data_IF_061747204129
#
_entry.id   IF_061747204129
#
_cell.length_a   1.000
_cell.length_b   1.000
_cell.length_c   1.000
_cell.angle_alpha   90.00
_cell.angle_beta   90.00
_cell.angle_gamma   90.00
#
_symmetry.space_group_name_H-M   'P 1'
#
loop_
_entity.id
_entity.type
_entity.pdbx_description
1 polymer ?
#
# COMPACT_ATOMS: atom_id res chain seq x y z
N UNK A 1 44.44 -7.81 12.27
CA UNK A 1 43.43 -7.04 12.82
C UNK A 1 42.48 -7.86 13.66
N UNK A 2 41.89 -6.98 14.88
CA UNK A 2 42.14 -7.71 16.51
C UNK A 2 40.61 -8.12 16.23
N UNK A 3 40.39 -9.08 16.38
CA UNK A 3 39.06 -10.05 16.85
C UNK A 3 38.11 -9.14 17.82
N UNK A 4 38.12 -7.89 18.28
CA UNK A 4 37.70 -7.11 18.90
C UNK A 4 37.08 -6.17 17.88
N UNK A 5 38.04 -5.40 16.56
CA UNK A 5 37.48 -4.95 15.39
C UNK A 5 36.03 -5.75 14.67
N UNK A 6 36.53 -6.84 14.67
CA UNK A 6 35.59 -7.72 13.84
C UNK A 6 34.40 -7.83 14.19
N UNK A 7 34.24 -7.81 15.58
CA UNK A 7 32.70 -8.17 16.33
C UNK A 7 32.48 -6.59 16.06
N UNK A 8 32.77 -5.65 16.15
CA UNK A 8 32.32 -4.38 16.26
C UNK A 8 31.97 -3.93 14.47
N UNK A 9 32.25 -4.33 13.63
CA UNK A 9 31.77 -4.40 12.41
C UNK A 9 30.59 -5.39 12.09
N UNK A 10 31.01 -6.20 12.50
CA UNK A 10 29.30 -7.54 12.83
C UNK A 10 28.22 -6.74 13.75
N UNK A 11 28.13 -5.88 14.31
CA UNK A 11 27.79 -5.88 15.36
C UNK A 11 26.74 -4.04 14.36
N UNK A 12 27.52 -3.35 13.92
CA UNK A 12 27.02 -2.60 13.37
C UNK A 12 26.52 -2.79 11.56
N UNK A 13 26.80 -3.78 11.51
CA UNK A 13 25.80 -4.55 9.95
C UNK A 13 24.28 -4.90 10.71
N UNK A 14 24.20 -5.59 12.05
CA UNK A 14 23.14 -6.19 12.10
C UNK A 14 22.18 -5.26 12.71
N UNK A 15 22.74 -3.76 13.05
CA UNK A 15 22.11 -2.99 13.05
C UNK A 15 21.38 -2.19 11.85
N UNK A 16 21.96 -2.12 11.20
CA UNK A 16 21.83 -1.46 9.49
C UNK A 16 20.34 -2.64 9.14
N UNK A 17 20.73 -4.01 9.43
CA UNK A 17 19.87 -4.37 8.72
C UNK A 17 18.55 -4.38 9.20
N UNK A 18 18.54 -4.47 10.69
CA UNK A 18 17.30 -4.25 11.71
C UNK A 18 16.41 -2.83 11.87
N UNK A 19 17.15 -1.66 11.43
CA UNK A 19 16.56 -0.67 11.23
C UNK A 19 14.70 -0.83 10.84
N UNK A 20 14.28 -0.20 11.23
CA UNK A 20 12.59 -0.02 10.47
C UNK A 20 13.23 0.80 8.91
N UNK A 21 12.57 -0.18 8.27
CA UNK A 21 12.49 0.86 6.86
C UNK A 21 12.09 1.89 6.92
N UNK A 22 12.78 2.82 6.40
CA UNK A 22 12.62 4.72 6.77
C UNK A 22 10.82 4.72 5.97
N UNK A 23 10.22 4.86 7.34
CA UNK A 23 9.03 5.25 7.04
C UNK A 23 9.01 6.07 6.00
N UNK A 24 8.29 5.43 4.60
CA UNK A 24 7.54 5.92 3.69
C UNK A 24 6.30 6.26 3.67
N UNK A 25 6.09 7.80 3.22
CA UNK A 25 5.07 8.20 3.28
C UNK A 25 4.00 7.28 2.75
N UNK A 26 2.89 7.04 3.73
CA UNK A 26 2.15 6.08 2.93
C UNK A 26 1.10 6.75 2.24
N UNK A 27 1.22 6.32 0.59
CA UNK A 27 0.08 6.89 -0.41
C UNK A 27 -1.49 6.30 -0.05
N UNK A 28 -2.62 7.12 0.07
CA UNK A 28 -3.88 6.22 0.03
C UNK A 28 -4.51 6.87 -1.38
N UNK A 29 -4.86 5.56 -1.84
CA UNK A 29 -5.39 5.71 -3.31
C UNK A 29 -6.86 5.38 -3.03
N UNK A 30 -7.56 6.61 -4.13
CA UNK A 30 -9.55 5.92 -4.39
C UNK A 30 -9.78 5.47 -5.54
N UNK A 31 -10.34 4.67 -4.92
CA UNK A 31 -10.64 3.85 -5.99
C UNK A 31 -12.23 3.68 -6.19
N UNK A 32 -12.56 4.09 -7.31
CA UNK A 32 -13.95 4.38 -7.58
C UNK A 32 -14.58 3.56 -8.83
N UNK A 33 -15.58 3.14 -8.40
CA UNK A 33 -16.58 2.40 -9.23
C UNK A 33 -18.17 2.30 -9.25
N UNK A 34 -18.75 2.37 -10.39
CA UNK A 34 -20.06 2.70 -10.63
C UNK A 34 -21.08 1.56 -9.90
N UNK A 35 -20.61 0.29 -9.86
CA UNK A 35 -20.81 -1.14 -9.36
C UNK A 35 -22.12 -0.79 -7.86
N UNK A 36 -22.81 -1.53 -7.49
CA UNK A 36 -23.48 -1.69 -6.48
C UNK A 36 -22.88 -2.82 -5.26
N UNK A 37 -22.83 -2.66 -3.91
CA UNK A 37 -22.04 -3.15 -3.10
C UNK A 37 -22.24 -4.82 -2.96
N UNK A 38 -23.23 -4.96 -3.50
CA UNK A 38 -23.82 -6.54 -3.58
C UNK A 38 -23.05 -7.28 -5.05
N UNK A 39 -22.50 -6.87 -5.97
CA UNK A 39 -21.90 -7.12 -7.06
C UNK A 39 -20.39 -7.78 -6.52
N UNK A 40 -20.33 -8.31 -7.38
CA UNK A 40 -19.08 -9.97 -6.62
C UNK A 40 -17.50 -8.83 -7.37
N UNK A 41 -17.89 -7.68 -8.19
CA UNK A 41 -17.19 -7.05 -8.30
C UNK A 41 -16.19 -6.03 -6.40
N UNK A 42 -17.43 -5.84 -6.28
CA UNK A 42 -16.68 -4.70 -4.86
C UNK A 42 -15.89 -5.74 -3.97
N UNK A 43 -16.73 -6.66 -3.54
CA UNK A 43 -16.02 -8.16 -3.06
C UNK A 43 -14.93 -8.25 -3.36
N UNK A 44 -14.27 -8.20 -4.46
CA UNK A 44 -13.05 -8.46 -4.99
C UNK A 44 -11.90 -6.94 -5.23
N UNK A 45 -12.92 -5.94 -5.46
CA UNK A 45 -11.76 -4.99 -4.86
C UNK A 45 -11.36 -4.40 -3.69
N UNK A 46 -12.08 -4.73 -2.84
CA UNK A 46 -11.98 -5.20 -0.66
C UNK A 46 -10.78 -6.08 -1.11
N UNK A 47 -10.70 -7.00 -1.46
CA UNK A 47 -10.01 -8.02 -1.77
C UNK A 47 -8.75 -7.59 -1.92
N UNK A 48 -8.66 -6.92 -3.38
CA UNK A 48 -7.49 -6.18 -3.73
C UNK A 48 -6.98 -5.26 -2.99
N UNK A 49 -7.49 -4.29 -2.32
CA UNK A 49 -6.77 -3.34 -1.49
C UNK A 49 -6.24 -3.49 -0.11
N UNK A 50 -6.79 -5.28 0.31
CA UNK A 50 -6.08 -5.68 1.09
C UNK A 50 -4.88 -6.21 1.02
N UNK A 51 -4.70 -7.20 -0.25
CA UNK A 51 -3.75 -7.72 -0.85
C UNK A 51 -2.33 -6.41 -1.58
N UNK A 52 -2.70 -5.65 -2.09
CA UNK A 52 -2.19 -3.71 -2.17
C UNK A 52 -1.51 -3.20 -0.90
N UNK A 53 -2.01 -3.38 0.29
CA UNK A 53 -1.41 -3.40 1.66
C UNK A 53 -0.36 -4.23 2.16
N UNK A 54 -0.90 -5.16 2.11
CA UNK A 54 0.40 -6.55 2.61
C UNK A 54 1.73 -6.06 1.76
N UNK A 55 1.39 -6.61 -0.01
CA UNK A 55 2.31 -6.82 -0.52
C UNK A 55 3.93 -5.91 -0.86
N UNK A 56 2.58 -4.61 -0.79
CA UNK A 56 3.62 -3.23 -0.67
C UNK A 56 4.52 -2.89 0.93
N UNK A 57 3.78 -3.64 1.89
CA UNK A 57 4.12 -3.55 3.55
C UNK A 57 3.69 -1.97 4.36
N UNK A 58 2.39 -1.69 3.55
CA UNK A 58 1.07 -0.50 3.57
C UNK A 58 1.98 0.88 3.13
N UNK A 59 2.88 0.68 1.95
CA UNK A 59 3.70 1.89 1.59
C UNK A 59 2.25 2.41 0.49
N UNK A 60 1.32 1.49 0.38
CA UNK A 60 0.14 1.96 -0.71
C UNK A 60 -1.08 1.13 0.06
N UNK A 61 -1.95 2.25 0.32
CA UNK A 61 -3.14 1.77 1.03
C UNK A 61 -4.42 1.78 0.22
N UNK A 62 -5.61 1.70 -0.16
CA UNK A 62 -6.49 1.84 -1.38
C UNK A 62 -7.92 1.95 -0.42
N UNK A 63 -8.71 2.89 -0.74
CA UNK A 63 -10.31 3.18 -0.58
C UNK A 63 -10.91 2.38 -1.35
N UNK A 64 -11.90 1.65 -1.48
CA UNK A 64 -12.74 1.49 -1.94
C UNK A 64 -14.07 2.62 -2.38
N UNK A 65 -14.61 3.20 -3.31
CA UNK A 65 -15.45 3.76 -3.61
C UNK A 65 -16.74 3.08 -4.58
N UNK A 66 -17.62 2.45 -3.72
CA UNK A 66 -19.01 1.87 -5.09
C UNK A 66 -19.94 2.77 -5.15
N UNK A 67 -20.55 2.35 -6.36
CA UNK A 67 -21.90 2.91 -6.22
C UNK A 67 -22.20 4.17 -7.06
N UNK A 68 -20.90 4.99 -7.71
CA UNK A 68 -21.00 6.22 -7.98
C UNK A 68 -20.62 7.02 -6.91
N UNK A 69 -19.98 6.84 -5.98
CA UNK A 69 -20.21 7.59 -4.58
C UNK A 69 -19.00 8.85 -4.84
N UNK A 70 -17.85 9.17 -5.80
CA UNK A 70 -17.10 9.48 -6.44
C UNK A 70 -17.70 10.24 -7.47
N UNK A 71 -18.60 9.96 -7.86
CA UNK A 71 -19.10 10.29 -9.57
C UNK A 71 -19.44 8.85 -10.10
N UNK A 72 -20.22 9.96 -11.83
CA UNK A 72 -20.49 9.35 -13.01
C UNK A 72 -19.31 8.68 -13.19
N UNK A 73 -19.69 7.53 -14.31
CA UNK A 73 -18.23 6.82 -15.28
C UNK A 73 -17.26 7.60 -15.84
N UNK A 74 -18.00 8.83 -16.41
CA UNK A 74 -17.37 10.22 -17.55
C UNK A 74 -16.84 11.19 -16.15
N UNK A 75 -17.43 11.45 -15.17
CA UNK A 75 -16.52 12.27 -14.09
C UNK A 75 -15.07 11.50 -13.54
N UNK A 76 -15.66 10.61 -13.36
CA UNK A 76 -14.41 9.31 -12.79
C UNK A 76 -13.11 9.18 -14.34
N UNK A 77 -13.52 9.20 -15.11
CA UNK A 77 -12.26 8.86 -16.17
C UNK A 77 -11.77 10.45 -16.11
N UNK A 78 -12.41 11.02 -16.57
CA UNK A 78 -11.93 12.92 -16.26
C UNK A 78 -11.07 13.03 -15.26
N UNK A 79 -11.29 12.32 -13.96
CA UNK A 79 -10.75 12.15 -13.00
C UNK A 79 -9.35 12.11 -12.99
N UNK A 80 -9.36 10.98 -13.77
CA UNK A 80 -7.31 10.20 -14.32
C UNK A 80 -6.97 10.94 -15.46
N UNK A 81 -7.44 11.63 -15.89
CA UNK A 81 -6.38 12.04 -16.95
C UNK A 81 -5.57 13.69 -16.77
#
# INVERSE_FOLDING_TARGET
MSVARRLSVLAALVLALAAPSAALSQQKLKFAHVYETSEPYHTWALWAAGEIAKRTGNRYAMDVFPASSLGNETQINQSLS
#
